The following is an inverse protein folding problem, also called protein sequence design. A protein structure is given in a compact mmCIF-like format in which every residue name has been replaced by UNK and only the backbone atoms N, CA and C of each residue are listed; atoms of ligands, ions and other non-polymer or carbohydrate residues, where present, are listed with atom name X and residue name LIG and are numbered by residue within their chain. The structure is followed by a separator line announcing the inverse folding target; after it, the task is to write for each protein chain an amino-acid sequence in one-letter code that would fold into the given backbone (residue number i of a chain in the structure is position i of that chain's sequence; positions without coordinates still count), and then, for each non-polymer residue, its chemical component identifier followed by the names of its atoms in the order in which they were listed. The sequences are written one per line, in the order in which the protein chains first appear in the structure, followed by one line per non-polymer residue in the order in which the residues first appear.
data_IF_913564877069
#
_entry.id   IF_913564877069
#
_cell.length_a   1.000
_cell.length_b   1.000
_cell.length_c   1.000
_cell.angle_alpha   90.00
_cell.angle_beta   90.00
_cell.angle_gamma   90.00
#
_symmetry.space_group_name_H-M   'P 1'
#
loop_
_entity.id
_entity.type
_entity.pdbx_description
1 polymer ?
#
# COMPACT_ATOMS: atom_id res chain seq x y z
N UNK A 1 -17.39 -45.03 41.04
CA UNK A 1 -15.97 -44.90 40.17
C UNK A 1 -16.09 -43.78 39.20
N UNK A 2 -15.93 -42.06 39.83
CA UNK A 2 -16.19 -41.66 38.96
C UNK A 2 -15.32 -41.01 37.62
N UNK A 3 -16.44 -40.61 36.60
CA UNK A 3 -15.73 -40.54 35.42
C UNK A 3 -14.49 -39.15 35.35
N UNK A 4 -13.79 -39.09 34.27
CA UNK A 4 -13.29 -37.77 33.59
C UNK A 4 -12.54 -37.94 32.60
N UNK A 5 -12.08 -37.79 31.77
CA UNK A 5 -12.72 -37.46 30.67
C UNK A 5 -11.84 -36.00 30.31
N UNK A 6 -10.40 -36.15 29.57
CA UNK A 6 -9.73 -35.03 29.78
C UNK A 6 -8.57 -35.21 27.90
N UNK A 7 -9.16 -34.52 26.89
CA UNK A 7 -8.24 -34.20 26.12
C UNK A 7 -8.70 -33.48 25.12
N UNK A 8 -9.96 -31.87 25.44
CA UNK A 8 -10.46 -31.54 24.41
C UNK A 8 -9.91 -29.83 25.30
N UNK A 9 -10.00 -29.80 26.35
CA UNK A 9 -10.33 -28.83 26.77
C UNK A 9 -8.29 -28.00 26.94
N UNK A 10 -7.01 -28.26 26.51
CA UNK A 10 -5.77 -28.19 26.06
C UNK A 10 -5.83 -27.35 25.04
N UNK A 11 -6.15 -28.44 23.67
CA UNK A 11 -6.15 -27.17 22.69
C UNK A 11 -7.04 -26.11 22.58
N UNK A 12 -8.15 -25.93 23.00
CA UNK A 12 -9.29 -24.81 22.62
C UNK A 12 -8.83 -23.59 23.77
N UNK A 13 -7.57 -23.82 24.71
CA UNK A 13 -7.01 -22.88 25.56
C UNK A 13 -6.04 -22.58 24.88
N UNK A 14 -4.90 -23.72 24.26
CA UNK A 14 -4.02 -22.71 23.57
C UNK A 14 -4.41 -22.09 22.44
N UNK A 15 -5.40 -22.67 21.76
CA UNK A 15 -6.15 -21.42 20.25
C UNK A 15 -6.81 -20.52 20.88
N UNK A 16 -7.11 -20.11 21.95
CA UNK A 16 -7.62 -19.23 22.93
C UNK A 16 -6.85 -17.75 23.47
N UNK A 17 -5.37 -18.22 23.67
CA UNK A 17 -4.35 -18.15 24.38
C UNK A 17 -3.74 -17.03 22.96
N UNK A 18 -3.13 -17.88 21.88
CA UNK A 18 -3.12 -18.06 20.84
C UNK A 18 -3.84 -16.23 20.22
N UNK A 19 -4.82 -16.87 20.33
CA UNK A 19 -6.17 -15.72 19.49
C UNK A 19 -6.38 -14.37 20.39
N UNK A 20 -6.09 -14.63 21.89
CA UNK A 20 -6.10 -13.40 22.55
C UNK A 20 -4.75 -12.36 22.90
N UNK A 21 -3.45 -13.59 22.05
CA UNK A 21 -2.18 -12.70 22.14
C UNK A 21 -2.75 -11.85 20.39
N UNK A 22 -3.60 -12.26 19.46
CA UNK A 22 -3.38 -11.25 18.43
C UNK A 22 -4.14 -9.84 18.37
N UNK A 23 -5.42 -10.45 19.62
CA UNK A 23 -6.37 -9.64 20.34
C UNK A 23 -5.87 -8.33 21.14
N UNK A 24 -4.97 -8.44 21.57
CA UNK A 24 -4.04 -7.27 22.60
C UNK A 24 -3.83 -5.79 22.12
N UNK A 25 -4.17 -5.81 20.90
CA UNK A 25 -3.53 -4.51 20.61
C UNK A 25 -5.52 -3.59 20.25
N UNK A 26 -6.21 -4.12 20.85
CA UNK A 26 -7.16 -3.00 21.44
C UNK A 26 -6.86 -1.83 22.78
N UNK A 27 -6.82 -0.79 21.69
CA UNK A 27 -7.28 0.80 22.38
C UNK A 27 -5.80 1.04 22.75
N UNK A 28 -5.76 2.22 22.56
CA UNK A 28 -5.03 3.57 22.49
C UNK A 28 -3.43 3.62 23.09
N UNK A 29 -3.14 2.42 23.33
CA UNK A 29 -1.53 2.36 23.77
C UNK A 29 -0.95 1.30 23.40
N UNK A 30 0.05 0.71 22.05
CA UNK A 30 0.75 -0.17 22.32
C UNK A 30 2.15 0.32 22.27
N UNK A 31 2.59 1.39 23.19
CA UNK A 31 4.06 1.51 23.52
C UNK A 31 4.99 0.20 23.65
N UNK A 32 5.92 -0.05 22.41
CA UNK A 32 6.35 -0.98 21.43
C UNK A 32 5.01 -2.11 20.96
N UNK A 33 5.40 -2.10 19.33
CA UNK A 33 4.70 -2.93 18.88
C UNK A 33 4.49 -4.24 19.69
N UNK A 34 5.43 -4.81 20.41
CA UNK A 34 5.83 -6.14 21.16
C UNK A 34 6.15 -6.05 22.46
N UNK A 35 5.86 -6.23 23.20
CA UNK A 35 6.64 -6.07 24.75
C UNK A 35 7.87 -6.51 24.92
N UNK A 36 8.80 -6.17 25.63
CA UNK A 36 9.99 -6.04 25.42
C UNK A 36 10.16 -7.63 26.46
N UNK A 37 11.01 -8.61 25.54
CA UNK A 37 11.19 -9.85 25.70
C UNK A 37 10.45 -10.62 24.69
N UNK A 38 9.60 -10.48 24.25
CA UNK A 38 8.71 -10.86 23.12
C UNK A 38 9.14 -11.48 21.77
N UNK A 39 10.22 -12.98 21.60
CA UNK A 39 10.69 -12.85 20.62
C UNK A 39 9.95 -13.38 19.62
N UNK A 40 8.49 -14.08 20.48
CA UNK A 40 7.62 -14.81 18.78
C UNK A 40 7.13 -13.56 18.24
N UNK A 41 6.47 -12.20 18.77
CA UNK A 41 5.92 -11.22 18.79
C UNK A 41 6.88 -10.37 17.95
N UNK A 42 8.10 -10.31 18.41
CA UNK A 42 9.40 -9.68 17.19
C UNK A 42 9.60 -10.30 15.90
N UNK A 43 9.77 -11.64 15.69
CA UNK A 43 10.13 -12.58 14.55
C UNK A 43 8.53 -12.16 13.42
N UNK A 44 7.42 -12.68 14.45
CA UNK A 44 6.41 -12.43 13.41
C UNK A 44 6.25 -10.76 12.81
N UNK A 45 6.51 -9.62 13.71
CA UNK A 45 6.68 -8.75 13.13
C UNK A 45 7.97 -8.40 12.50
N UNK A 46 9.30 -8.99 12.12
CA UNK A 46 10.42 -8.88 11.39
C UNK A 46 9.40 -9.54 9.91
N UNK A 47 8.98 -10.74 10.01
CA UNK A 47 8.44 -11.41 8.83
C UNK A 47 7.24 -10.54 7.88
N UNK A 48 6.74 -10.13 8.74
CA UNK A 48 5.54 -9.36 8.27
C UNK A 48 6.18 -7.98 7.36
N UNK A 49 7.06 -7.15 8.12
CA UNK A 49 7.58 -6.04 7.25
C UNK A 49 8.65 -6.58 6.25
N UNK A 50 9.37 -7.37 6.46
CA UNK A 50 10.32 -8.10 5.21
C UNK A 50 9.08 -8.51 4.19
N UNK A 51 8.17 -9.22 4.47
CA UNK A 51 7.43 -9.55 3.19
C UNK A 51 6.50 -8.00 2.77
N UNK A 52 6.45 -7.14 3.22
CA UNK A 52 5.71 -6.05 2.72
C UNK A 52 6.60 -4.93 2.04
N UNK A 53 7.85 -5.14 2.48
CA UNK A 53 9.30 -4.36 1.85
C UNK A 53 9.17 -5.48 0.66
N UNK A 54 9.54 -6.58 0.26
CA UNK A 54 9.23 -7.12 -1.07
C UNK A 54 7.86 -7.11 -2.20
N UNK A 55 6.76 -7.11 -0.94
CA UNK A 55 5.64 -6.67 -2.04
C UNK A 55 5.70 -4.84 -2.58
N UNK A 56 6.18 -3.96 -2.16
CA UNK A 56 6.20 -2.84 -2.42
C UNK A 56 7.55 -2.40 -3.31
N UNK A 57 8.28 -2.94 -3.46
CA UNK A 57 9.20 -3.05 -4.60
C UNK A 57 8.82 -3.35 -5.44
N UNK A 58 8.29 -4.72 -5.57
CA UNK A 58 7.68 -5.03 -6.54
C UNK A 58 6.67 -4.50 -7.31
N UNK A 59 5.82 -3.52 -6.45
CA UNK A 59 5.10 -2.33 -7.00
C UNK A 59 5.11 -1.26 -7.48
N UNK A 60 6.28 -0.84 -7.15
CA UNK A 60 7.41 0.15 -7.97
C UNK A 60 7.46 -0.11 -8.85
N UNK A 61 8.87 -1.25 -8.78
CA UNK A 61 9.50 -1.93 -10.24
C UNK A 61 8.33 -2.29 -11.07
N UNK A 62 7.04 -2.52 -11.19
CA UNK A 62 6.24 -3.08 -12.33
C UNK A 62 5.43 -1.22 -12.46
N UNK A 63 5.45 -0.27 -11.36
CA UNK A 63 5.07 0.80 -11.52
C UNK A 63 6.05 1.93 -12.52
N UNK A 64 7.60 1.45 -12.32
CA UNK A 64 8.47 2.15 -13.25
C UNK A 64 8.46 1.40 -14.41
N UNK A 65 8.16 0.47 -15.05
CA UNK A 65 8.04 -0.73 -16.08
C UNK A 65 7.13 0.01 -16.63
N UNK A 66 5.88 0.15 -16.47
CA UNK A 66 4.62 0.40 -16.43
C UNK A 66 4.86 2.29 -17.59
N UNK A 67 5.42 3.27 -16.48
CA UNK A 67 5.52 4.19 -16.99
C UNK A 67 6.58 4.47 -18.26
N UNK A 68 7.61 3.75 -18.08
CA UNK A 68 8.40 3.78 -19.13
C UNK A 68 8.47 3.41 -20.14
N UNK A 69 7.42 2.28 -20.33
CA UNK A 69 6.61 1.79 -21.73
C UNK A 69 6.69 2.57 -22.19
N UNK A 70 5.26 3.08 -21.70
CA UNK A 70 3.86 3.73 -22.20
C UNK A 70 4.67 5.29 -22.63
N UNK A 71 5.50 5.91 -21.81
CA UNK A 71 6.28 6.74 -22.03
C UNK A 71 6.99 6.97 -23.45
N UNK A 72 7.75 5.87 -23.94
CA UNK A 72 7.98 5.08 -24.94
C UNK A 72 7.18 5.30 -25.77
N UNK A 73 6.12 4.46 -25.64
CA UNK A 73 5.45 4.93 -26.98
C UNK A 73 3.98 5.62 -27.31
N UNK A 74 3.73 6.43 -26.47
CA UNK A 74 2.67 6.95 -26.59
C UNK A 74 3.33 8.88 -26.19
N UNK A 75 4.50 9.20 -25.54
CA UNK A 75 4.13 10.31 -24.81
C UNK A 75 5.51 10.79 -25.23
N UNK A 76 6.74 10.31 -25.92
CA UNK A 76 7.90 11.03 -26.18
C UNK A 76 8.02 12.39 -26.56
N UNK A 77 7.00 12.95 -27.51
CA UNK A 77 6.58 14.16 -28.55
C UNK A 77 5.93 14.51 -28.20
N UNK A 78 4.89 14.35 -26.99
CA UNK A 78 3.85 14.94 -26.29
C UNK A 78 4.03 15.79 -25.00
N UNK A 79 3.74 16.87 -24.71
CA UNK A 79 3.49 17.43 -23.88
C UNK A 79 3.03 16.68 -22.35
N UNK A 80 2.72 15.95 -22.33
CA UNK A 80 2.01 15.09 -21.38
C UNK A 80 2.20 15.62 -20.01
N UNK A 81 3.44 15.75 -20.14
CA UNK A 81 4.52 16.13 -18.87
C UNK A 81 4.02 17.13 -18.18
N UNK A 82 3.43 18.19 -18.74
CA UNK A 82 3.25 19.20 -18.19
C UNK A 82 1.85 18.98 -17.22
N UNK A 83 2.43 19.47 -16.35
CA UNK A 83 1.28 19.42 -14.92
C UNK A 83 1.34 18.13 -14.07
N UNK A 84 1.65 17.21 -14.73
CA UNK A 84 1.25 15.64 -14.49
C UNK A 84 1.47 15.57 -13.37
N UNK A 85 2.61 15.94 -12.34
CA UNK A 85 2.86 15.79 -11.30
C UNK A 85 1.40 16.78 -10.33
N UNK A 86 0.98 17.55 -10.92
CA UNK A 86 -0.13 18.72 -9.84
C UNK A 86 -1.40 17.77 -9.85
N UNK A 87 -1.80 16.94 -11.08
CA UNK A 87 -3.14 16.54 -11.22
C UNK A 87 -3.34 14.85 -10.06
N UNK A 88 -2.25 14.22 -9.35
CA UNK A 88 -2.21 13.37 -8.70
C UNK A 88 -3.75 13.95 -7.61
N UNK A 89 -4.54 12.57 -7.50
CA UNK A 89 -5.57 12.76 -6.43
C UNK A 89 -4.89 12.27 -5.40
N UNK A 90 -3.56 12.28 -5.16
CA UNK A 90 -3.07 11.94 -3.71
C UNK A 90 -2.36 13.40 -3.40
N UNK A 91 -1.89 14.37 -4.00
CA UNK A 91 -1.75 15.59 -3.69
C UNK A 91 -1.68 16.18 -2.24
N UNK A 92 -2.86 15.82 -2.17
CA UNK A 92 -3.64 16.62 -0.48
C UNK A 92 -2.79 15.67 0.12
N UNK A 93 -2.03 14.20 -0.20
CA UNK A 93 -1.52 13.51 0.87
C UNK A 93 0.16 13.94 1.32
N UNK A 94 0.02 15.52 1.84
CA UNK A 94 1.43 15.85 1.91
C UNK A 94 1.89 15.23 2.97
N UNK A 95 2.95 14.42 2.85
CA UNK A 95 4.03 14.21 4.00
C UNK A 95 5.12 15.22 2.26
N UNK A 96 6.41 15.65 2.86
CA UNK A 96 7.28 15.96 2.39
C UNK A 96 8.52 14.69 2.60
N UNK A 97 8.65 14.20 1.52
CA UNK A 97 9.92 13.30 0.64
C UNK A 97 11.01 12.90 1.59
N UNK A 98 11.26 14.76 2.17
CA UNK A 98 12.40 14.59 3.03
C UNK A 98 12.24 13.67 3.96
N UNK A 99 13.86 13.04 4.19
CA UNK A 99 14.28 11.88 5.28
C UNK A 99 13.68 12.48 6.39
N UNK A 100 14.22 13.86 6.73
CA UNK A 100 13.71 14.22 8.41
C UNK A 100 12.19 14.76 8.81
N UNK A 101 11.44 14.63 7.79
CA UNK A 101 9.25 14.09 8.00
C UNK A 101 9.78 12.91 8.39
N UNK A 102 10.38 12.10 7.66
CA UNK A 102 9.95 10.52 7.84
C UNK A 102 10.50 9.71 8.81
N UNK A 103 11.72 10.35 9.26
CA UNK A 103 13.12 10.45 10.60
C UNK A 103 11.62 10.92 11.78
N UNK A 104 11.04 11.69 11.98
CA UNK A 104 10.29 12.42 12.67
C UNK A 104 8.89 11.74 13.16
N UNK A 105 8.04 11.15 12.10
CA UNK A 105 7.21 10.03 12.18
C UNK A 105 7.13 9.26 13.24
N UNK A 106 6.01 8.70 13.86
CA UNK A 106 5.93 7.90 14.78
C UNK A 106 5.59 6.71 13.76
N UNK A 107 5.89 5.29 14.21
CA UNK A 107 5.25 4.05 13.34
C UNK A 107 4.12 3.96 13.32
N UNK A 108 3.17 4.35 14.04
CA UNK A 108 1.42 4.88 13.78
C UNK A 108 1.13 5.63 13.03
N UNK A 109 2.15 6.63 12.92
CA UNK A 109 1.75 7.51 11.78
C UNK A 109 2.02 7.36 10.00
N UNK A 110 3.32 5.95 9.99
CA UNK A 110 4.07 5.48 9.19
C UNK A 110 2.72 4.76 8.21
N UNK A 111 2.44 3.66 9.06
CA UNK A 111 1.25 3.09 8.74
C UNK A 111 -0.44 3.23 8.53
N UNK A 112 -0.65 4.74 9.19
CA UNK A 112 -1.44 5.18 8.47
C UNK A 112 -1.43 6.03 7.54
N UNK A 113 -0.43 6.49 6.84
CA UNK A 113 0.34 6.66 5.42
C UNK A 113 0.08 5.57 4.34
N UNK A 114 0.77 4.59 4.86
CA UNK A 114 1.20 3.46 3.86
C UNK A 114 -0.45 2.86 3.80
N UNK A 115 -1.65 2.62 4.60
CA UNK A 115 -2.74 2.40 4.45
C UNK A 115 -3.75 3.39 3.67
N UNK A 116 -3.30 4.42 4.24
CA UNK A 116 -3.89 6.16 2.83
C UNK A 116 -3.24 5.87 1.24
N UNK A 117 -2.11 5.51 1.28
CA UNK A 117 -1.75 5.41 -0.38
C UNK A 117 -2.43 4.07 -0.80
N UNK A 118 -2.55 2.97 0.19
CA UNK A 118 -3.05 1.34 -0.62
C UNK A 118 -4.93 2.19 -0.60
N UNK A 119 -5.66 2.64 0.44
CA UNK A 119 -7.04 2.82 0.19
C UNK A 119 -7.20 3.79 -1.40
N UNK A 120 -6.07 5.12 -1.39
CA UNK A 120 -6.48 5.65 -2.75
C UNK A 120 -6.35 5.39 -4.16
N UNK A 121 -5.45 4.16 -3.97
CA UNK A 121 -5.08 3.67 -5.06
C UNK A 121 -6.25 2.44 -5.84
N UNK A 122 -6.64 1.66 -4.86
CA UNK A 122 -7.75 0.65 -5.18
C UNK A 122 -8.48 0.82 -6.50
N UNK A 123 -9.38 1.63 -6.39
CA UNK A 123 -10.15 2.13 -7.54
C UNK A 123 -9.42 2.66 -8.38
N UNK A 124 -8.20 3.21 -8.59
CA UNK A 124 -7.69 3.62 -9.88
C UNK A 124 -6.92 2.25 -10.15
N UNK A 125 -6.06 1.47 -9.81
CA UNK A 125 -5.81 0.50 -9.99
C UNK A 125 -6.89 -0.63 -10.87
N UNK A 126 -8.07 -0.90 -9.97
CA UNK A 126 -9.08 -1.10 -10.93
C UNK A 126 -8.95 -0.97 -11.79
N UNK A 127 -9.46 0.14 -12.66
CA UNK A 127 -9.88 1.12 -13.45
C UNK A 127 -9.16 0.94 -14.24
N UNK A 128 -7.74 1.21 -13.94
CA UNK A 128 -6.36 0.64 -15.13
C UNK A 128 -6.67 -0.26 -15.66
N UNK A 129 -6.44 -1.67 -15.05
CA UNK A 129 -6.96 -2.72 -15.80
C UNK A 129 -7.80 -3.02 -16.37
N UNK A 130 -8.74 -2.79 -16.75
CA UNK A 130 -10.03 -2.64 -17.37
C UNK A 130 -9.82 -1.57 -18.42
N UNK A 131 -9.39 -0.64 -18.31
CA UNK A 131 -9.12 0.39 -19.86
C UNK A 131 -8.05 0.17 -20.36
N UNK A 132 -6.85 -0.56 -19.55
CA UNK A 132 -5.76 -0.54 -20.53
C UNK A 132 -5.84 -1.75 -21.37
N UNK A 133 -7.27 -3.10 -21.40
CA UNK A 133 -7.82 -4.04 -22.23
C UNK A 133 -8.36 -3.73 -23.13
N UNK A 134 -9.25 -2.47 -23.57
CA UNK A 134 -9.44 -1.23 -24.43
C UNK A 134 -8.60 -0.24 -25.28
N UNK A 135 -7.49 -0.78 -24.95
CA UNK A 135 -6.54 -0.07 -25.48
C UNK A 135 -5.65 -0.57 -26.45
N UNK A 136 -5.74 -0.05 -27.96
CA UNK A 136 -5.22 -0.57 -28.55
C UNK A 136 -3.13 -0.61 -28.65
N UNK A 137 -2.84 -1.91 -29.40
CA UNK A 137 -1.34 -1.46 -29.10
C UNK A 137 -1.09 -1.53 -27.71
N UNK A 138 -1.42 -2.06 -26.95
CA UNK A 138 -1.12 -1.87 -25.20
C UNK A 138 -0.04 -3.23 -25.16
N UNK A 139 1.41 -3.23 -24.59
CA UNK A 139 2.15 -4.16 -24.33
C UNK A 139 1.76 -4.87 -23.58
N UNK A 140 1.43 -6.51 -23.53
CA UNK A 140 1.44 -7.59 -22.72
C UNK A 140 2.44 -7.85 -21.53
N UNK A 141 3.32 -6.62 -21.38
CA UNK A 141 4.17 -6.26 -20.57
C UNK A 141 3.52 -5.21 -19.17
N UNK A 142 3.07 -4.36 -19.92
CA UNK A 142 2.22 -3.30 -19.02
C UNK A 142 0.57 -3.62 -18.59
N UNK A 143 -0.08 -4.66 -19.67
CA UNK A 143 -1.07 -4.93 -18.81
C UNK A 143 -0.73 -6.15 -17.84
N UNK A 144 0.17 -7.13 -17.97
CA UNK A 144 0.90 -8.10 -16.88
C UNK A 144 1.19 -6.98 -15.53
N UNK A 145 2.01 -6.21 -15.63
CA UNK A 145 2.65 -5.45 -14.71
C UNK A 145 1.12 -4.62 -13.59
N UNK A 146 0.47 -4.53 -14.27
CA UNK A 146 -0.97 -3.50 -14.10
C UNK A 146 -1.99 -4.52 -12.99
N UNK A 147 -1.97 -5.84 -13.89
CA UNK A 147 -2.73 -7.14 -13.21
C UNK A 147 -2.22 -7.42 -11.59
N UNK A 148 -0.39 -7.36 -11.94
CA UNK A 148 0.03 -7.64 -10.59
C UNK A 148 0.43 -7.28 -9.71
N UNK A 149 0.52 -5.52 -9.95
CA UNK A 149 0.24 -4.47 -9.16
C UNK A 149 -1.20 -4.19 -8.51
N UNK A 150 -2.59 -4.36 -9.28
CA UNK A 150 -3.47 -4.96 -8.60
C UNK A 150 -3.35 -5.98 -7.03
N UNK A 151 -3.38 -7.26 -7.76
CA UNK A 151 -2.60 -8.38 -6.74
C UNK A 151 -1.69 -8.04 -5.17
N UNK A 152 -0.58 -7.32 -5.95
CA UNK A 152 0.08 -7.34 -4.58
C UNK A 152 -0.35 -6.01 -3.98
N UNK A 153 -1.23 -4.87 -4.43
CA UNK A 153 -1.32 -4.30 -3.73
C UNK A 153 -2.45 -4.70 -2.36
N UNK A 154 -3.29 -5.60 -3.35
CA UNK A 154 -4.56 -6.14 -2.09
C UNK A 154 -3.86 -6.89 -1.41
N UNK A 155 -3.05 -7.89 -1.58
CA UNK A 155 -1.78 -8.58 -0.83
C UNK A 155 -1.48 -7.57 0.99
N UNK A 156 -0.69 -6.87 0.26
CA UNK A 156 -0.29 -5.74 1.13
C UNK A 156 -0.87 -4.92 2.32
N UNK A 157 -2.20 -4.31 1.54
CA UNK A 157 -3.11 -3.90 2.46
C UNK A 157 -3.92 -5.27 3.20
N UNK A 158 -4.35 -6.33 2.72
CA UNK A 158 -4.16 -7.29 4.20
C UNK A 158 -3.23 -7.70 4.68
N UNK A 159 -2.45 -7.70 4.79
CA UNK A 159 -0.99 -8.31 5.33
C UNK A 159 -0.64 -6.85 6.35
N UNK A 160 -1.00 -6.02 6.18
CA UNK A 160 -0.86 -4.62 7.02
C UNK A 160 -2.31 -4.33 8.22
N UNK A 161 -3.86 -4.44 7.41
CA UNK A 161 -4.61 -4.23 8.30
C UNK A 161 -4.81 -5.12 9.12
N UNK A 162 -4.87 -6.34 9.40
CA UNK A 162 -5.05 -7.29 10.06
C UNK A 162 -4.64 -7.25 11.03
N UNK A 163 -3.05 -6.98 11.63
CA UNK A 163 -2.60 -5.97 12.65
C UNK A 163 -2.72 -4.52 13.24
N UNK A 164 -2.97 -3.69 12.21
CA UNK A 164 -3.29 -2.56 12.56
C UNK A 164 -4.80 -2.15 11.64
N UNK A 165 -5.79 -2.81 12.29
CA UNK A 165 -7.21 -2.56 12.39
C UNK A 165 -7.84 -1.51 13.20
N UNK A 166 -6.96 -1.43 14.06
CA UNK A 166 -7.70 -0.31 14.91
C UNK A 166 -7.33 1.20 14.36
N UNK A 167 -6.16 1.40 13.30
CA UNK A 167 -5.78 2.67 12.71
C UNK A 167 -6.87 2.57 11.67
N UNK A 168 -7.87 1.75 11.24
CA UNK A 168 -8.75 1.80 9.67
C UNK A 168 -9.51 3.19 9.98
N UNK A 169 -10.07 3.08 10.74
CA UNK A 169 -11.47 4.24 11.33
C UNK A 169 -10.45 5.17 11.03
N UNK A 170 -9.70 6.02 11.65
CA UNK A 170 -8.71 7.08 11.36
C UNK A 170 -8.37 7.47 10.01
N UNK A 171 -7.89 6.12 9.13
CA UNK A 171 -7.36 6.42 7.87
C UNK A 171 -8.59 6.79 7.23
N UNK A 172 -9.68 6.11 7.20
CA UNK A 172 -10.91 6.20 6.55
C UNK A 172 -11.70 8.07 6.39
N UNK A 173 -11.46 8.22 7.90
CA UNK A 173 -11.88 9.61 8.00
C UNK A 173 -10.75 10.56 7.62
N UNK A 174 -9.86 10.30 7.65
CA UNK A 174 -8.46 11.22 7.09
C UNK A 174 -8.65 11.70 5.18
N UNK A 175 -9.04 10.26 5.13
CA UNK A 175 -9.52 10.54 3.33
C UNK A 175 -10.54 11.18 2.41
N UNK A 176 -12.02 11.15 3.85
CA UNK A 176 -12.56 11.19 3.51
C UNK A 176 -12.00 13.28 3.26
N UNK A 177 -11.85 13.51 4.67
CA UNK A 177 -11.77 14.67 4.90
C UNK A 177 -10.76 15.34 4.13
N UNK A 178 -9.68 14.89 3.53
CA UNK A 178 -8.55 15.25 1.97
C UNK A 178 -9.54 15.50 1.04
N UNK A 179 -10.93 14.87 0.95
CA UNK A 179 -11.53 14.68 -0.39
C UNK A 179 -10.16 14.36 -1.50
N UNK A 180 -9.91 13.34 -0.83
CA UNK A 180 -9.27 12.38 -1.91
C UNK A 180 -9.70 11.43 -2.78
N UNK A 181 -10.73 11.30 -3.85
CA UNK A 181 -11.23 11.10 -4.67
C UNK A 181 -10.74 10.76 -5.86
N UNK A 182 -10.84 9.36 -6.77
CA UNK A 182 -10.50 9.54 -8.18
C UNK A 182 -11.67 9.66 -8.44
N UNK A 183 -11.14 10.47 -10.19
CA UNK A 183 -12.46 10.97 -11.25
C UNK A 183 -11.90 10.05 -12.22
N UNK A 184 -11.44 9.15 -12.37
CA UNK A 184 -11.37 8.38 -13.69
C UNK A 184 -11.88 8.72 -15.31
N UNK A 185 -12.85 9.60 -15.24
CA UNK A 185 -13.27 10.12 -16.62
C UNK A 185 -12.60 10.09 -17.71
N UNK A 186 -11.37 10.83 -17.34
CA UNK A 186 -10.60 11.32 -18.50
C UNK A 186 -9.58 9.80 -19.37
N UNK A 187 -9.63 8.55 -18.68
CA UNK A 187 -9.46 7.40 -19.31
C UNK A 187 -10.27 7.00 -19.93
N UNK A 188 -11.95 7.29 -19.89
CA UNK A 188 -12.72 7.04 -20.98
C UNK A 188 -13.06 7.67 -22.41
N UNK A 189 -11.80 8.73 -22.55
CA UNK A 189 -12.18 9.84 -23.40
C UNK A 189 -12.28 9.12 -24.51
N UNK A 190 -13.18 9.29 -25.81
CA UNK A 190 -13.16 9.09 -26.87
C UNK A 190 -12.22 9.68 -28.10
N UNK A 191 -11.79 11.07 -27.60
CA UNK A 191 -10.17 11.73 -27.99
C UNK A 191 -9.20 10.70 -27.49
N UNK A 192 -8.05 10.16 -28.57
CA UNK A 192 -7.03 9.37 -27.74
C UNK A 192 -6.14 10.28 -27.86
N UNK A 193 -5.92 11.35 -27.89
CA UNK A 193 -5.08 12.35 -27.19
C UNK A 193 -5.12 12.54 -25.84
N UNK A 194 -6.40 13.55 -25.93
CA UNK A 194 -7.16 13.06 -24.33
C UNK A 194 -6.41 11.91 -23.29
N UNK A 195 -6.90 10.75 -23.69
CA UNK A 195 -6.94 9.39 -22.96
C UNK A 195 -5.78 9.03 -22.61
N UNK A 196 -4.77 9.17 -23.74
CA UNK A 196 -3.12 9.45 -23.54
C UNK A 196 -2.79 10.12 -22.74
N UNK A 197 -3.09 11.03 -22.90
CA UNK A 197 -2.65 12.45 -21.52
C UNK A 197 -3.20 11.94 -20.06
N UNK A 198 -4.38 11.47 -20.09
CA UNK A 198 -4.76 10.57 -18.69
C UNK A 198 -4.00 9.52 -18.22
N UNK A 199 -3.83 8.50 -19.24
CA UNK A 199 -2.92 7.28 -18.80
C UNK A 199 -1.72 7.55 -18.46
N UNK A 200 -0.96 8.90 -19.16
CA UNK A 200 0.57 9.15 -18.70
C UNK A 200 0.35 9.59 -17.19
N UNK A 201 -0.44 10.42 -17.19
CA UNK A 201 -0.62 10.98 -15.57
C UNK A 201 -0.70 10.20 -14.57
N UNK A 202 -1.88 9.28 -14.75
CA UNK A 202 -2.05 8.16 -13.75
C UNK A 202 -0.50 7.16 -13.61
N UNK A 203 0.29 6.56 -15.08
CA UNK A 203 1.43 6.05 -14.51
C UNK A 203 2.69 6.97 -13.41
N UNK A 204 2.45 7.70 -14.14
CA UNK A 204 3.51 9.20 -13.17
C UNK A 204 3.23 9.03 -11.51
N UNK A 205 1.94 9.22 -11.72
CA UNK A 205 1.85 9.53 -9.99
C UNK A 205 1.36 8.09 -9.09
N UNK A 206 1.15 6.99 -10.52
CA UNK A 206 1.21 5.58 -9.95
C UNK A 206 2.87 5.46 -9.46
N UNK A 207 3.78 5.44 -10.29
CA UNK A 207 5.33 5.34 -9.84
C UNK A 207 5.40 6.00 -8.93
N UNK A 208 5.13 7.36 -8.85
CA UNK A 208 5.99 8.71 -7.16
C UNK A 208 5.28 7.56 -6.04
N UNK A 209 3.96 7.62 -6.37
CA UNK A 209 3.18 6.81 -5.11
C UNK A 209 3.68 5.42 -4.48
N UNK A 210 3.56 5.08 -5.54
CA UNK A 210 4.42 3.53 -5.20
C UNK A 210 5.67 3.62 -4.91
N UNK A 211 6.79 4.46 -4.88
CA UNK A 211 7.93 4.97 -4.62
C UNK A 211 7.93 5.40 -3.21
N UNK A 212 7.06 6.65 -2.75
CA UNK A 212 6.93 6.96 -1.59
C UNK A 212 6.39 5.70 -0.64
N UNK A 213 5.53 4.73 -1.01
CA UNK A 213 4.57 3.42 -0.32
C UNK A 213 5.74 2.81 -0.03
N UNK A 214 7.11 2.29 -0.78
CA UNK A 214 8.00 1.27 -1.01
C UNK A 214 9.01 2.16 -0.17
N UNK A 215 9.19 3.48 0.22
CA UNK A 215 10.40 4.17 0.78
C UNK A 215 9.78 3.84 1.96
N UNK A 216 8.35 4.59 2.68
CA UNK A 216 7.92 4.38 3.95
C UNK A 216 7.82 2.97 4.73
N UNK A 217 7.58 1.58 3.78
CA UNK A 217 7.13 0.75 3.79
C UNK A 217 9.10 0.07 4.62
N UNK A 218 9.62 0.46 3.91
CA UNK A 218 11.37 0.11 4.04
C UNK A 218 11.88 0.68 5.65
N UNK A 219 11.59 1.90 5.38
CA UNK A 219 12.09 2.56 6.62
C UNK A 219 11.46 1.98 7.69
N UNK A 220 10.04 1.61 8.06
CA UNK A 220 9.25 0.71 8.85
C UNK A 220 9.83 0.10 9.59
N UNK A 221 9.94 -1.10 8.25
CA UNK A 221 10.64 -2.55 8.30
C UNK A 221 12.06 -1.89 9.28
N UNK A 222 12.91 -1.34 8.72
CA UNK A 222 14.28 -1.14 9.27
C UNK A 222 14.11 -0.68 10.64
N UNK A 223 13.00 0.34 11.32
CA UNK A 223 13.09 0.55 12.44
C UNK A 223 12.49 -0.67 13.17
N UNK A 224 11.98 -1.33 13.04
CA UNK A 224 11.27 -2.52 13.29
C UNK A 224 12.11 -3.34 13.68
N UNK A 225 13.08 -4.08 12.95
CA UNK A 225 14.04 -5.21 12.50
C UNK A 225 15.50 -4.45 13.71
N UNK A 226 16.07 -3.30 12.88
CA UNK A 226 17.68 -2.62 13.54
C UNK A 226 17.76 -1.43 14.48
N UNK A 227 16.69 -1.57 15.13
CA UNK A 227 16.55 0.16 15.96
C UNK A 227 16.91 1.38 15.02
N UNK A 228 17.66 1.20 13.90
CA UNK A 228 18.79 2.15 13.52
C UNK A 228 18.62 2.46 11.87
N UNK A 229 18.01 3.56 11.31
CA UNK A 229 17.72 3.34 10.02
C UNK A 229 18.13 5.04 9.31
#
# INVERSE_FOLDING_TARGET
NVVLGADQTGSCLLLLLVMSNLLLCQGLLCPSLCPDGDDICRTALMDLFSHAAKLTSNIYNHSVQMFNEFDLQYAQDKPYYINASDDCHTNFLYIPQEREHIQRMNNKGLIRWILMLLYSWQKPLYQLVTELRTMEEISVTTLSSARENVKKAKELQALIERPFSQVISTVRKKLRMARIYWYGHPLLSSNENRRHSAFYRLFHCMRRDAHKLDTYTKFLACRMIYNNC
#
